data_IF_346051994615
#
_entry.id   IF_346051994615
#
_cell.length_a   1.000
_cell.length_b   1.000
_cell.length_c   1.000
_cell.angle_alpha   90.00
_cell.angle_beta   90.00
_cell.angle_gamma   90.00
#
_symmetry.space_group_name_H-M   'P 1'
#
loop_
_entity.id
_entity.type
_entity.pdbx_description
1 polymer ?
#
# COMPACT_ATOMS: atom_id res chain seq x y z
N UNK A 1 15.45 -19.46 3.11
CA UNK A 1 14.02 -18.78 3.23
C UNK A 1 13.69 -17.55 3.77
N UNK A 2 13.23 -16.18 3.41
CA UNK A 2 12.69 -15.10 3.90
C UNK A 2 11.84 -14.71 4.59
N UNK A 3 11.68 -14.49 6.26
CA UNK A 3 10.56 -14.28 6.70
C UNK A 3 10.31 -12.75 6.66
N UNK A 4 9.19 -11.90 6.41
CA UNK A 4 8.70 -10.82 6.61
C UNK A 4 7.60 -10.71 7.73
N UNK A 5 7.61 -9.84 9.16
CA UNK A 5 6.71 -9.84 9.96
C UNK A 5 6.68 -8.13 10.12
N UNK A 6 5.61 -7.53 10.62
CA UNK A 6 5.38 -6.45 10.86
C UNK A 6 4.81 -6.57 12.63
N UNK A 7 3.98 -6.07 13.05
CA UNK A 7 3.37 -5.17 14.08
C UNK A 7 3.09 -4.29 14.57
N UNK A 8 1.72 -3.62 15.05
CA UNK A 8 1.11 -2.37 15.42
C UNK A 8 1.77 -2.06 16.74
N UNK A 9 2.36 -0.72 16.37
CA UNK A 9 3.45 0.30 17.55
C UNK A 9 2.49 1.25 17.47
N UNK A 10 2.58 2.15 18.72
CA UNK A 10 2.27 3.39 18.66
C UNK A 10 2.68 4.69 17.23
N UNK A 11 2.38 6.00 16.72
CA UNK A 11 3.03 6.30 15.98
C UNK A 11 4.30 6.80 16.47
N UNK A 12 5.53 6.80 15.70
CA UNK A 12 6.98 7.56 15.99
C UNK A 12 7.28 6.53 17.08
N UNK A 13 7.16 4.58 17.06
CA UNK A 13 7.74 4.55 18.63
C UNK A 13 9.00 4.03 18.66
N UNK A 14 9.68 4.36 19.13
CA UNK A 14 11.32 3.96 19.31
C UNK A 14 11.69 2.74 19.69
N UNK A 15 10.32 1.83 19.80
CA UNK A 15 10.40 0.51 20.61
C UNK A 15 10.89 -0.60 19.46
N UNK A 16 12.30 -1.33 19.40
CA UNK A 16 11.63 -2.75 18.81
C UNK A 16 11.31 -3.94 19.51
N UNK A 17 10.51 -4.35 18.35
CA UNK A 17 9.70 -5.63 18.41
C UNK A 17 10.06 -6.53 17.62
N UNK A 18 11.86 -7.15 17.66
CA UNK A 18 11.76 -8.18 17.14
C UNK A 18 11.74 -9.29 18.05
N UNK A 19 12.32 -9.14 19.53
CA UNK A 19 11.81 -10.09 20.03
C UNK A 19 10.93 -10.52 20.76
N UNK A 20 9.28 -9.68 20.54
CA UNK A 20 8.51 -9.86 20.89
C UNK A 20 7.81 -10.82 19.39
N UNK A 21 8.18 -10.41 18.29
CA UNK A 21 7.43 -11.29 17.15
C UNK A 21 8.21 -12.87 17.39
N UNK A 22 9.56 -13.16 17.14
CA UNK A 22 10.50 -13.85 17.74
C UNK A 22 9.46 -15.08 18.60
N UNK A 23 9.06 -14.03 19.78
CA UNK A 23 8.51 -15.28 20.94
C UNK A 23 7.36 -15.38 20.14
N UNK A 24 6.45 -14.88 20.05
CA UNK A 24 5.07 -14.51 19.68
C UNK A 24 4.97 -15.92 18.84
N UNK A 25 6.21 -16.21 17.32
CA UNK A 25 6.10 -17.16 16.28
C UNK A 25 6.35 -18.48 17.10
N UNK A 26 7.73 -18.44 18.35
CA UNK A 26 8.39 -19.78 18.97
C UNK A 26 7.61 -20.30 19.65
N UNK A 27 6.02 -19.68 20.24
CA UNK A 27 4.72 -19.80 20.96
C UNK A 27 4.37 -20.66 20.16
N UNK A 28 4.54 -20.63 18.55
CA UNK A 28 3.45 -21.59 18.12
C UNK A 28 4.22 -22.60 16.95
N UNK A 29 5.55 -22.26 17.14
CA UNK A 29 6.18 -23.25 15.90
C UNK A 29 7.66 -23.42 16.99
N UNK A 30 7.84 -24.07 18.35
CA UNK A 30 8.76 -24.58 18.98
C UNK A 30 10.37 -25.09 18.36
N UNK A 31 11.01 -24.35 18.27
CA UNK A 31 12.09 -24.59 17.69
C UNK A 31 12.61 -23.21 16.36
N UNK A 32 11.43 -22.77 16.25
CA UNK A 32 11.64 -21.42 15.36
C UNK A 32 12.69 -20.36 15.52
N UNK A 33 13.13 -19.94 16.48
CA UNK A 33 14.70 -19.65 17.24
C UNK A 33 15.63 -19.86 16.57
N UNK A 34 15.81 -21.50 16.92
CA UNK A 34 17.04 -21.77 16.46
C UNK A 34 17.39 -21.90 14.68
N UNK A 35 16.37 -21.74 13.65
CA UNK A 35 16.01 -21.85 12.19
C UNK A 35 16.65 -20.22 11.88
N UNK A 36 16.71 -19.05 12.56
CA UNK A 36 17.40 -17.74 12.64
C UNK A 36 18.45 -17.48 12.25
N UNK A 37 19.37 -17.87 10.90
CA UNK A 37 20.93 -17.37 10.61
C UNK A 37 20.93 -16.15 10.77
N UNK A 38 20.19 -14.77 10.82
CA UNK A 38 20.10 -13.68 10.93
C UNK A 38 19.10 -12.73 10.74
N UNK A 39 18.76 -11.99 11.60
CA UNK A 39 17.55 -11.12 11.78
C UNK A 39 17.69 -9.14 11.53
N UNK A 40 16.83 -8.67 10.53
CA UNK A 40 17.25 -7.07 11.19
C UNK A 40 15.77 -6.55 11.09
N UNK A 41 15.44 -5.90 12.14
CA UNK A 41 14.68 -4.62 12.64
C UNK A 41 14.30 -3.37 12.17
N UNK A 42 13.54 -2.77 12.19
CA UNK A 42 13.37 -1.00 12.19
C UNK A 42 12.36 -1.21 12.79
N UNK A 43 12.59 -0.12 13.75
CA UNK A 43 11.42 0.60 14.56
C UNK A 43 10.76 1.73 13.74
N UNK A 44 9.47 2.24 14.36
CA UNK A 44 8.58 3.31 13.69
C UNK A 44 9.28 4.61 13.28
N UNK A 45 10.24 4.87 13.99
CA UNK A 45 10.93 6.20 13.64
C UNK A 45 11.89 5.94 13.17
N UNK A 46 12.70 4.33 12.75
CA UNK A 46 13.54 4.31 11.92
C UNK A 46 13.12 4.26 9.82
N UNK A 47 11.59 3.91 10.35
CA UNK A 47 11.24 3.61 8.71
C UNK A 47 11.03 4.87 8.83
N UNK A 48 10.65 6.17 9.47
CA UNK A 48 9.94 7.21 9.17
C UNK A 48 11.31 7.87 8.78
N UNK A 49 12.23 8.06 9.15
CA UNK A 49 13.74 8.45 8.82
C UNK A 49 13.98 7.77 7.60
N UNK A 50 14.00 6.60 7.47
CA UNK A 50 14.45 6.10 6.01
C UNK A 50 14.08 6.82 5.00
N UNK A 51 12.52 6.43 5.01
CA UNK A 51 11.62 7.25 3.86
C UNK A 51 10.34 7.92 4.23
N UNK A 52 10.50 9.03 3.94
CA UNK A 52 9.69 10.25 4.62
C UNK A 52 8.09 10.16 4.26
N UNK A 53 7.84 9.32 2.90
CA UNK A 53 6.25 8.86 2.53
C UNK A 53 5.51 8.25 3.80
N UNK A 54 6.54 7.67 4.88
CA UNK A 54 5.56 6.63 5.75
C UNK A 54 5.95 7.74 7.25
N UNK A 55 5.47 8.80 7.42
CA UNK A 55 5.25 9.47 8.30
C UNK A 55 4.75 8.93 9.64
N UNK A 56 5.87 8.88 10.84
CA UNK A 56 5.89 8.19 11.87
C UNK A 56 5.72 6.61 12.13
N UNK A 57 6.31 6.08 11.28
CA UNK A 57 6.37 4.73 10.49
C UNK A 57 5.28 4.16 10.11
N UNK A 58 4.21 4.67 9.33
CA UNK A 58 3.09 4.46 8.69
C UNK A 58 3.21 4.01 7.42
N UNK A 59 3.30 2.45 6.85
CA UNK A 59 3.14 1.79 5.30
C UNK A 59 2.43 2.49 4.75
N UNK A 60 0.80 3.12 5.13
CA UNK A 60 -0.35 3.78 4.72
C UNK A 60 0.16 5.30 3.91
N UNK A 61 1.53 5.86 4.21
CA UNK A 61 1.41 6.78 4.25
C UNK A 61 0.76 8.15 5.02
N UNK A 62 0.26 7.55 6.45
CA UNK A 62 -0.39 7.97 7.59
C UNK A 62 -1.51 7.68 7.70
N UNK A 63 -2.03 7.98 8.63
CA UNK A 63 -3.66 7.40 9.31
C UNK A 63 -4.15 7.19 8.42
N UNK A 64 -5.30 5.94 8.39
CA UNK A 64 -6.56 5.44 7.20
C UNK A 64 -7.49 6.09 7.93
N UNK A 65 -7.99 7.23 8.49
CA UNK A 65 -9.00 7.65 8.94
C UNK A 65 -9.71 7.84 7.94
N UNK A 66 -11.52 7.90 8.01
CA UNK A 66 -12.00 8.38 7.04
C UNK A 66 -12.27 9.65 6.22
N UNK A 67 -11.32 11.20 6.90
CA UNK A 67 -10.98 12.24 6.86
C UNK A 67 -9.93 12.45 6.01
N UNK A 68 -8.63 11.04 6.37
CA UNK A 68 -7.97 11.27 5.39
C UNK A 68 -8.04 10.53 3.95
N UNK A 69 -8.49 9.81 4.23
CA UNK A 69 -9.08 8.51 2.89
C UNK A 69 -9.62 9.43 2.69
N UNK A 70 -10.65 9.98 2.29
CA UNK A 70 -11.23 11.15 1.59
C UNK A 70 -10.33 12.42 0.85
N UNK A 71 -9.27 12.92 1.76
CA UNK A 71 -8.70 14.07 1.36
C UNK A 71 -7.38 14.23 1.16
N UNK A 72 -6.93 12.54 0.77
CA UNK A 72 -6.03 12.11 -0.32
C UNK A 72 -6.12 12.36 -2.58
N UNK A 73 -4.79 13.20 -2.29
CA UNK A 73 -3.82 14.00 -2.10
C UNK A 73 -5.21 15.53 -1.92
N UNK A 74 -5.92 15.75 -2.02
CA UNK A 74 -6.70 16.94 -2.42
C UNK A 74 -8.34 16.19 -1.96
N UNK A 75 -9.14 17.46 -1.41
CA UNK A 75 -10.85 17.09 -1.45
C UNK A 75 -11.17 17.68 -2.73
N UNK A 76 -11.33 16.29 -3.63
CA UNK A 76 -11.71 16.54 -5.34
C UNK A 76 -12.77 15.65 -5.09
N UNK A 77 -13.82 15.88 -6.12
CA UNK A 77 -14.59 14.77 -6.72
C UNK A 77 -13.40 13.37 -8.14
N UNK A 78 -12.18 14.01 -8.19
CA UNK A 78 -11.58 14.17 -9.17
C UNK A 78 -9.81 14.07 -8.25
N UNK A 79 -9.39 13.15 -7.14
CA UNK A 79 -8.36 13.16 -6.61
C UNK A 79 -6.70 12.49 -7.39
N UNK A 80 -7.14 11.60 -8.58
CA UNK A 80 -6.16 11.53 -9.13
C UNK A 80 -5.39 12.11 -10.34
N UNK A 81 -6.31 13.27 -10.68
CA UNK A 81 -6.03 14.70 -11.29
C UNK A 81 -4.85 15.75 -10.84
N UNK A 82 -3.81 15.62 -11.45
CA UNK A 82 -2.92 16.67 -10.65
C UNK A 82 -3.34 17.79 -11.68
N UNK A 83 -2.58 19.33 -11.38
CA UNK A 83 -3.06 20.00 -12.16
C UNK A 83 -1.88 20.78 -13.15
N UNK A 84 -1.00 19.49 -13.46
CA UNK A 84 -0.27 19.29 -14.64
C UNK A 84 -1.10 18.43 -15.56
N UNK A 85 -0.99 18.92 -16.87
CA UNK A 85 -1.63 18.26 -18.06
C UNK A 85 -1.30 16.94 -18.17
N UNK A 86 -2.13 15.60 -18.76
CA UNK A 86 -1.51 14.93 -18.92
C UNK A 86 -0.85 14.01 -17.89
N UNK A 87 -0.82 14.51 -16.13
CA UNK A 87 -0.31 13.79 -15.60
C UNK A 87 -1.35 13.02 -14.43
N UNK A 88 -1.49 12.08 -13.73
CA UNK A 88 -2.44 11.69 -13.00
C UNK A 88 -1.42 10.94 -11.77
N UNK A 89 -1.97 10.99 -10.46
CA UNK A 89 -2.05 10.17 -9.57
C UNK A 89 -2.34 8.89 -9.34
N UNK A 90 -1.75 7.72 -9.12
CA UNK A 90 -2.05 6.29 -9.19
C UNK A 90 -1.71 5.59 -7.92
N UNK A 91 -1.42 6.45 -7.11
CA UNK A 91 -0.08 5.58 -6.67
C UNK A 91 -1.14 5.14 -5.05
N UNK A 92 -1.15 4.12 -4.10
CA UNK A 92 -1.80 3.69 -2.55
C UNK A 92 -2.02 5.21 -2.04
N UNK A 93 -1.21 6.35 -1.73
CA UNK A 93 -1.10 7.25 -1.06
C UNK A 93 -2.53 7.82 -2.21
N UNK A 94 -3.13 7.66 -2.58
CA UNK A 94 -4.49 8.69 -3.51
C UNK A 94 -5.68 7.74 -2.88
N UNK A 95 -6.98 8.01 -2.84
CA UNK A 95 -8.03 7.75 -2.94
C UNK A 95 -7.99 6.64 -3.57
N UNK A 96 -8.94 5.52 -3.42
CA UNK A 96 -9.68 5.30 -2.09
C UNK A 96 -8.95 4.81 -1.22
N UNK A 97 -7.78 4.55 -0.99
CA UNK A 97 -6.73 4.80 0.42
C UNK A 97 -5.53 3.48 -0.27
N UNK A 98 -5.03 3.42 1.10
CA UNK A 98 -4.08 2.05 1.10
C UNK A 98 -4.27 0.85 0.34
N UNK A 99 -3.33 0.09 -0.05
CA UNK A 99 -3.38 -1.59 0.06
C UNK A 99 -3.11 -1.93 -1.39
N UNK A 100 -3.17 -3.32 -1.67
CA UNK A 100 -3.02 -3.33 -3.17
C UNK A 100 -3.91 -4.15 -3.90
N UNK A 101 -4.83 -3.05 -3.95
CA UNK A 101 -6.03 -3.44 -4.43
C UNK A 101 -6.41 -2.65 -6.51
N UNK A 102 -5.40 -2.26 -6.15
CA UNK A 102 -5.37 -1.58 -7.86
C UNK A 102 -6.43 -0.24 -7.84
N UNK A 103 -6.83 0.12 -6.86
CA UNK A 103 -8.22 1.22 -7.75
C UNK A 103 -7.91 2.32 -8.07
N UNK A 104 -6.81 3.00 -7.01
CA UNK A 104 -6.07 3.94 -7.15
C UNK A 104 -5.41 4.42 -8.88
N UNK A 105 -5.31 3.34 -9.40
CA UNK A 105 -4.50 3.22 -10.62
C UNK A 105 -5.99 3.48 -11.74
N UNK A 106 -7.05 2.16 -11.54
CA UNK A 106 -8.00 2.06 -12.02
C UNK A 106 -8.54 3.89 -12.42
N UNK A 107 -8.69 4.28 -11.00
CA UNK A 107 -9.75 5.72 -11.25
C UNK A 107 -8.51 6.57 -11.64
N UNK A 108 -7.22 6.72 -11.38
CA UNK A 108 -6.13 7.35 -12.71
C UNK A 108 -6.48 7.48 -14.28
N UNK A 109 -6.97 6.34 -14.51
CA UNK A 109 -6.64 5.85 -15.85
C UNK A 109 -8.14 6.16 -16.42
N UNK A 110 -9.34 6.44 -16.04
CA UNK A 110 -10.66 6.80 -15.96
C UNK A 110 -10.37 8.35 -16.11
N UNK A 111 -10.12 8.91 -15.31
CA UNK A 111 -10.04 10.17 -15.25
C UNK A 111 -9.14 11.09 -16.58
N UNK A 112 -7.88 10.23 -16.94
CA UNK A 112 -7.26 10.25 -18.09
C UNK A 112 -7.85 10.11 -19.58
N UNK A 113 -8.93 8.97 -19.54
CA UNK A 113 -9.77 9.08 -20.46
C UNK A 113 -11.14 10.29 -20.70
N UNK A 114 -11.18 10.36 -19.62
CA UNK A 114 -12.39 12.13 -19.85
C UNK A 114 -11.25 13.37 -20.16
N UNK A 115 -10.30 13.48 -19.84
CA UNK A 115 -9.93 14.57 -19.58
C UNK A 115 -8.78 14.85 -20.92
N UNK A 116 -8.22 13.56 -21.43
CA UNK A 116 -7.27 13.77 -22.62
C UNK A 116 -7.84 13.58 -23.78
N UNK A 117 -8.72 12.29 -23.46
CA UNK A 117 -9.81 11.60 -24.67
C UNK A 117 -11.41 11.74 -24.76
N UNK A 118 -11.84 12.99 -23.84
CA UNK A 118 -13.25 12.96 -24.05
C UNK A 118 -14.42 12.11 -23.76
N UNK A 119 -13.62 10.97 -23.47
CA UNK A 119 -14.43 9.87 -23.15
C UNK A 119 -14.87 9.19 -21.58
N UNK A 120 -15.61 8.87 -20.84
CA UNK A 120 -16.42 8.35 -20.21
C UNK A 120 -16.31 6.89 -19.85
N UNK A 121 -16.22 6.30 -20.49
CA UNK A 121 -16.08 4.94 -20.89
C UNK A 121 -15.56 4.45 -19.67
N UNK A 122 -16.05 3.53 -18.97
CA UNK A 122 -15.72 1.95 -18.16
C UNK A 122 -15.20 0.95 -18.53
N UNK A 123 -13.65 0.29 -19.29
CA UNK A 123 -13.10 -0.82 -19.59
C UNK A 123 -14.09 -1.96 -18.92
N UNK A 124 -14.18 -2.82 -19.41
CA UNK A 124 -14.66 -3.73 -18.53
C UNK A 124 -12.97 -4.24 -18.27
N UNK A 125 -12.77 -5.08 -17.03
CA UNK A 125 -11.67 -5.55 -16.34
C UNK A 125 -11.69 -7.04 -16.30
N UNK A 126 -13.21 -7.64 -16.71
CA UNK A 126 -13.11 -9.01 -16.75
C UNK A 126 -12.05 -9.70 -17.31
N UNK A 127 -11.21 -10.48 -17.50
CA UNK A 127 -10.82 -11.80 -18.26
C UNK A 127 -12.09 -11.71 -19.02
N UNK A 128 -11.18 -11.18 -21.02
CA UNK A 128 -11.91 -11.64 -21.91
C UNK A 128 -12.07 -13.24 -22.17
N UNK A 129 -12.66 -13.89 -22.59
CA UNK A 129 -13.07 -15.09 -22.97
C UNK A 129 -11.70 -15.75 -23.96
N UNK A 130 -10.75 -14.86 -24.69
CA UNK A 130 -9.57 -15.32 -25.32
C UNK A 130 -8.51 -15.46 -24.14
N UNK A 131 -8.64 -14.94 -23.45
CA UNK A 131 -7.70 -14.86 -21.80
C UNK A 131 -7.67 -16.10 -21.24
N UNK A 132 -8.66 -16.39 -20.97
CA UNK A 132 -9.19 -17.65 -19.96
C UNK A 132 -8.79 -19.08 -20.66
N UNK A 133 -9.17 -19.36 -21.97
CA UNK A 133 -8.74 -20.36 -22.18
C UNK A 133 -7.05 -20.93 -22.61
N UNK A 134 -6.53 -19.44 -22.49
CA UNK A 134 -5.19 -19.72 -22.78
C UNK A 134 -3.90 -19.92 -21.27
N UNK A 135 -4.80 -20.18 -20.13
CA UNK A 135 -4.44 -20.08 -18.52
C UNK A 135 -4.54 -21.63 -18.46
N UNK A 136 -5.14 -22.98 -19.12
CA UNK A 136 -5.51 -23.68 -18.80
C UNK A 136 -4.69 -24.93 -19.76
N UNK A 137 -3.37 -24.64 -20.29
CA UNK A 137 -2.23 -25.49 -20.81
C UNK A 137 -1.13 -25.13 -19.91
#
# INVERSE_FOLDING_TARGET
HVLWAYTHVPAGSPADREEAVVRQIERFAPGFRDTVLASSSRTAVDIAAWNPNFPGGDISAGAPTLTQLLGRPVYSPDPWRTPMRGVYLCSSSASPGPGVHGLAGWQAALSALRHEFGTRLRPGLAPRDDQLFTAAR
#
